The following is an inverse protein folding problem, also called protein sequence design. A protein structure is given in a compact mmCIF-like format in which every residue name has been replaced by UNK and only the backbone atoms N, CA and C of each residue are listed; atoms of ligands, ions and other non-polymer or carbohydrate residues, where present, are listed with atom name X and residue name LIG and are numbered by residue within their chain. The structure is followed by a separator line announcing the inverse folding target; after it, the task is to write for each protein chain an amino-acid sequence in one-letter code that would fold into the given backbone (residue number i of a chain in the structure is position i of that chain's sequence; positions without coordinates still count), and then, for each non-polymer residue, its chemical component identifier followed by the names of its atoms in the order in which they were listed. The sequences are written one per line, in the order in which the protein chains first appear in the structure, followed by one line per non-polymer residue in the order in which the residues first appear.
data_IF_058058825332
#
_entry.id   IF_058058825332
#
_cell.length_a   1.000
_cell.length_b   1.000
_cell.length_c   1.000
_cell.angle_alpha   90.00
_cell.angle_beta   90.00
_cell.angle_gamma   90.00
#
_symmetry.space_group_name_H-M   'P 1'
#
loop_
_entity.id
_entity.type
_entity.pdbx_description
1 polymer ?
#
# COMPACT_ATOMS: atom_id res chain seq x y z
N UNK A 1 -9.77 16.67 -3.19
CA UNK A 1 -8.66 16.71 -1.83
C UNK A 1 -7.88 15.60 -1.29
N UNK A 2 -7.05 15.35 -1.40
CA UNK A 2 -6.34 14.03 -0.78
C UNK A 2 -5.39 14.45 0.76
N UNK A 3 -5.45 13.61 1.38
CA UNK A 3 -4.35 14.24 3.27
C UNK A 3 -3.11 14.29 2.38
N UNK A 4 -2.67 14.38 1.49
CA UNK A 4 -1.55 14.86 1.56
C UNK A 4 -1.52 16.73 0.74
N UNK A 5 -1.82 16.49 -0.03
CA UNK A 5 -2.47 18.25 -0.46
C UNK A 5 -3.11 18.90 1.12
N UNK A 6 -3.56 18.20 1.89
CA UNK A 6 -4.06 18.55 2.70
C UNK A 6 -3.08 19.65 3.93
N UNK A 7 -1.99 18.77 4.08
CA UNK A 7 -0.39 18.90 4.68
C UNK A 7 0.63 19.88 4.31
N UNK A 8 0.30 20.23 2.63
CA UNK A 8 0.97 20.43 1.47
C UNK A 8 0.10 22.16 1.74
N UNK A 9 -0.88 22.36 1.57
CA UNK A 9 -1.59 23.31 1.60
C UNK A 9 -1.58 24.01 3.53
N UNK A 10 -0.28 22.94 4.02
CA UNK A 10 -0.24 23.63 5.77
C UNK A 10 -1.14 23.47 6.43
N UNK A 11 -2.56 22.48 6.53
CA UNK A 11 -3.62 22.31 7.18
C UNK A 11 -3.24 21.66 8.62
N UNK A 12 -2.05 20.98 8.67
CA UNK A 12 -1.55 20.24 9.91
C UNK A 12 -0.67 19.07 9.22
N UNK A 13 -0.68 17.59 10.08
CA UNK A 13 0.05 16.77 9.91
C UNK A 13 -0.01 15.32 9.91
N UNK A 14 -0.31 14.67 9.02
CA UNK A 14 -1.09 13.05 8.98
C UNK A 14 -0.18 11.87 8.96
N UNK A 15 -0.50 11.03 9.56
CA UNK A 15 0.14 9.59 9.58
C UNK A 15 -0.84 8.42 8.88
N UNK A 16 0.00 8.90 6.96
CA UNK A 16 -0.37 7.83 5.90
C UNK A 16 0.69 6.73 5.78
N UNK A 17 0.67 5.94 4.90
CA UNK A 17 1.64 5.12 4.45
C UNK A 17 2.38 5.86 3.39
N UNK A 18 3.81 5.20 3.03
CA UNK A 18 4.27 5.89 1.66
C UNK A 18 3.93 4.83 0.75
N UNK A 19 3.28 6.13 -0.66
CA UNK A 19 2.89 4.78 -1.32
C UNK A 19 3.20 5.40 -2.87
N UNK A 20 3.42 4.92 -3.99
CA UNK A 20 3.60 5.63 -5.08
C UNK A 20 3.20 6.58 -5.74
N UNK A 21 3.37 7.30 -6.54
CA UNK A 21 2.25 8.96 -6.07
C UNK A 21 2.41 10.14 -5.35
N UNK A 22 2.99 9.86 -4.09
CA UNK A 22 3.84 10.47 -3.31
C UNK A 22 4.92 11.49 -3.19
N UNK A 23 5.61 11.13 -4.37
CA UNK A 23 7.45 11.22 -4.95
C UNK A 23 7.31 13.11 -4.94
N UNK A 24 6.11 13.38 -5.28
CA UNK A 24 6.29 15.00 -5.86
C UNK A 24 5.42 15.99 -5.29
N UNK A 25 5.13 16.04 -4.45
CA UNK A 25 4.37 16.42 -3.08
C UNK A 25 5.41 17.51 -2.36
N UNK A 26 5.06 18.84 -2.11
CA UNK A 26 5.90 19.62 -1.43
C UNK A 26 5.65 19.43 -0.05
N UNK A 27 6.00 17.84 0.72
CA UNK A 27 5.66 17.61 1.80
C UNK A 27 7.10 16.31 2.38
N UNK A 28 7.28 17.05 3.34
CA UNK A 28 8.70 15.47 3.82
C UNK A 28 7.64 14.56 4.68
N UNK A 29 8.39 13.41 4.63
CA UNK A 29 8.09 12.11 5.23
C UNK A 29 8.73 11.83 6.39
N UNK A 30 7.92 11.63 7.74
CA UNK A 30 9.23 11.30 8.68
C UNK A 30 8.68 10.05 9.49
N UNK A 31 9.90 8.85 9.31
CA UNK A 31 9.48 8.09 9.50
C UNK A 31 9.42 7.73 11.31
N UNK A 32 8.35 6.94 11.45
CA UNK A 32 7.76 6.46 12.87
C UNK A 32 8.91 5.67 13.30
N UNK A 33 9.35 5.81 14.54
CA UNK A 33 10.53 4.79 15.05
C UNK A 33 9.60 3.84 15.94
N UNK A 34 8.62 4.13 16.40
CA UNK A 34 8.04 3.52 17.75
C UNK A 34 6.66 4.58 17.73
N UNK A 35 5.53 2.98 17.54
CA UNK A 35 6.16 1.82 17.01
C UNK A 35 6.38 1.40 15.90
N UNK A 36 6.88 0.27 15.62
CA UNK A 36 6.93 -0.29 13.95
C UNK A 36 5.91 -0.20 13.35
N UNK A 37 5.28 0.41 12.60
CA UNK A 37 3.97 1.05 11.57
C UNK A 37 4.11 0.17 10.79
N UNK A 38 3.62 -1.33 10.32
CA UNK A 38 3.59 -2.08 8.97
C UNK A 38 2.06 -2.58 8.83
N UNK A 39 1.52 -3.00 7.86
CA UNK A 39 0.49 -3.41 7.33
C UNK A 39 0.84 -4.83 6.53
N UNK A 40 -0.21 -5.44 6.31
CA UNK A 40 -0.33 -6.61 5.53
C UNK A 40 -1.19 -6.27 4.50
N UNK A 41 -0.80 -6.76 2.89
CA UNK A 41 -1.62 -6.30 2.19
C UNK A 41 -2.19 -7.97 1.42
N UNK A 42 -3.12 -7.85 1.58
CA UNK A 42 -3.82 -9.15 0.99
C UNK A 42 -4.90 -9.26 0.12
N UNK A 43 -5.32 -10.22 -0.57
CA UNK A 43 -6.18 -10.16 -1.91
C UNK A 43 -7.29 -11.00 -1.39
N UNK A 44 -8.36 -10.92 -1.64
CA UNK A 44 -9.36 -11.59 -1.01
C UNK A 44 -10.68 -11.81 -2.50
N UNK A 45 -11.12 -13.15 -2.61
CA UNK A 45 -12.30 -13.40 -3.03
C UNK A 45 -13.09 -14.79 -2.61
N UNK A 46 -14.36 -14.46 -3.08
CA UNK A 46 -15.53 -15.41 -2.55
C UNK A 46 -15.04 -16.80 -2.72
N UNK A 47 -15.60 -17.21 -1.61
CA UNK A 47 -14.50 -19.09 -1.68
C UNK A 47 -16.13 -19.90 -2.46
N UNK A 48 -17.56 -19.48 -2.31
CA UNK A 48 -18.34 -20.10 -2.80
C UNK A 48 -19.18 -19.31 -4.32
N UNK A 49 -18.00 -18.38 -5.07
CA UNK A 49 -18.14 -18.25 -6.37
C UNK A 49 -16.80 -18.54 -7.29
N UNK A 50 -17.59 -18.39 -8.47
CA UNK A 50 -16.35 -18.90 -9.73
C UNK A 50 -15.27 -17.91 -9.57
N UNK A 51 -14.07 -17.95 -9.44
CA UNK A 51 -12.49 -17.51 -9.61
C UNK A 51 -12.16 -17.81 -11.29
N UNK A 52 -12.48 -16.94 -12.49
CA UNK A 52 -12.01 -17.05 -13.29
C UNK A 52 -10.60 -17.10 -13.88
N UNK A 53 -10.14 -17.98 -14.95
CA UNK A 53 -8.59 -18.90 -14.95
C UNK A 53 -8.03 -17.40 -14.75
N UNK A 54 -8.32 -16.26 -15.49
CA UNK A 54 -7.36 -14.96 -15.67
C UNK A 54 -7.31 -14.71 -14.03
N UNK A 55 -8.51 -14.54 -13.24
CA UNK A 55 -8.32 -13.98 -11.88
C UNK A 55 -7.47 -15.17 -10.68
N UNK A 56 -7.09 -16.56 -11.62
CA UNK A 56 -6.42 -17.24 -10.35
C UNK A 56 -5.10 -16.60 -10.94
N UNK A 57 -5.12 -16.80 -12.13
CA UNK A 57 -3.41 -16.42 -12.28
C UNK A 57 -2.72 -15.22 -11.81
N UNK A 58 -3.96 -14.35 -12.08
CA UNK A 58 -3.31 -13.49 -11.33
C UNK A 58 -2.89 -12.93 -10.00
N UNK A 59 -3.60 -14.25 -9.39
CA UNK A 59 -4.08 -13.96 -7.40
C UNK A 59 -2.16 -14.74 -7.66
N UNK A 60 -2.42 -15.71 -8.45
CA UNK A 60 -0.92 -16.89 -8.88
C UNK A 60 0.42 -15.35 -8.61
N UNK A 61 0.38 -14.67 -9.52
CA UNK A 61 1.43 -14.08 -10.03
C UNK A 61 1.53 -12.75 -8.80
N UNK A 62 0.72 -12.44 -8.34
CA UNK A 62 0.94 -11.58 -7.35
C UNK A 62 1.34 -12.71 -5.96
N UNK A 63 1.18 -13.23 -5.69
CA UNK A 63 1.51 -14.15 -4.86
C UNK A 63 3.32 -14.39 -4.58
N UNK A 64 3.53 -14.95 -5.73
CA UNK A 64 4.97 -15.30 -6.51
C UNK A 64 5.91 -13.74 -6.94
N UNK A 65 5.30 -12.81 -7.21
CA UNK A 65 5.94 -11.50 -6.75
C UNK A 65 6.18 -10.93 -5.95
N UNK A 66 5.37 -10.99 -4.72
CA UNK A 66 5.85 -10.20 -3.63
C UNK A 66 6.36 -10.97 -2.29
N UNK A 67 6.01 -12.32 -2.56
CA UNK A 67 6.33 -13.19 -1.12
C UNK A 67 7.79 -13.66 -1.25
N UNK A 68 8.62 -13.35 -2.60
CA UNK A 68 10.44 -13.59 -2.70
C UNK A 68 10.90 -11.81 -2.32
N UNK A 69 10.25 -10.84 -2.50
CA UNK A 69 10.73 -9.66 -1.67
C UNK A 69 10.56 -9.56 -0.62
N UNK A 70 10.60 -10.28 0.45
CA UNK A 70 10.61 -9.71 1.73
C UNK A 70 11.99 -10.56 2.70
N UNK A 71 12.80 -11.23 1.64
CA UNK A 71 14.04 -11.75 2.24
C UNK A 71 15.44 -11.06 1.72
N UNK A 72 15.36 -9.73 0.85
CA UNK A 72 16.45 -8.69 0.84
C UNK A 72 15.73 -7.38 1.52
#
# INVERSE_FOLDING_TARGET
MTVAGLVEARLGVALIPHIAGLNNENIVFIPVLEPKCSRTIGIAWNKDRYLSPVAKRFKEFVAASFLQKHQQ
#
